data_IF_072566813230
#
_entry.id   IF_072566813230
#
_cell.length_a   1.000
_cell.length_b   1.000
_cell.length_c   1.000
_cell.angle_alpha   90.00
_cell.angle_beta   90.00
_cell.angle_gamma   90.00
#
_symmetry.space_group_name_H-M   'P 1'
#
loop_
_entity.id
_entity.type
_entity.pdbx_description
1 polymer ?
#
# COMPACT_ATOMS: atom_id res chain seq x y z
N UNK A 1 66.90 64.49 -84.90
CA UNK A 1 66.13 65.30 -84.23
C UNK A 1 64.57 65.02 -83.57
N UNK A 2 64.00 65.81 -84.80
CA UNK A 2 62.24 65.70 -84.49
C UNK A 2 61.83 63.82 -83.70
N UNK A 3 61.91 62.93 -85.06
CA UNK A 3 62.30 61.49 -84.91
C UNK A 3 62.76 60.99 -83.41
N UNK A 4 63.45 61.26 -83.02
CA UNK A 4 64.33 61.01 -81.65
C UNK A 4 62.68 61.51 -80.54
N UNK A 5 62.56 62.41 -80.91
CA UNK A 5 61.33 63.46 -79.93
C UNK A 5 60.04 62.54 -79.66
N UNK A 6 59.65 62.37 -81.01
CA UNK A 6 58.51 61.49 -81.04
C UNK A 6 58.69 60.04 -80.56
N UNK A 7 59.53 59.22 -80.84
CA UNK A 7 59.66 58.14 -80.26
C UNK A 7 59.73 58.20 -78.46
N UNK A 8 60.31 59.38 -77.96
CA UNK A 8 60.56 59.25 -76.36
C UNK A 8 59.43 59.84 -75.70
N UNK A 9 58.37 60.13 -76.77
CA UNK A 9 57.15 60.98 -76.21
C UNK A 9 55.97 59.52 -76.72
N UNK A 10 56.47 58.68 -77.67
CA UNK A 10 55.54 57.77 -77.34
C UNK A 10 56.05 56.72 -76.48
N UNK A 11 57.16 56.51 -76.07
CA UNK A 11 57.63 55.94 -74.61
C UNK A 11 56.93 55.93 -73.82
N UNK A 12 56.98 57.33 -73.25
CA UNK A 12 56.75 57.88 -72.23
C UNK A 12 55.11 57.99 -72.09
N UNK A 13 54.34 58.15 -73.15
CA UNK A 13 52.93 57.22 -73.07
C UNK A 13 52.68 55.98 -72.64
N UNK A 14 53.19 55.20 -73.55
CA UNK A 14 53.16 53.75 -73.44
C UNK A 14 53.61 53.42 -71.62
N UNK A 15 54.79 53.65 -70.72
CA UNK A 15 55.01 53.91 -69.86
C UNK A 15 54.14 54.36 -68.67
N UNK A 16 53.38 55.54 -68.93
CA UNK A 16 51.76 55.48 -68.71
C UNK A 16 51.10 54.77 -68.28
N UNK A 17 50.60 54.55 -69.49
CA UNK A 17 49.78 53.64 -69.76
C UNK A 17 49.66 52.25 -68.81
N UNK A 18 51.15 51.47 -69.12
CA UNK A 18 51.60 50.37 -68.46
C UNK A 18 51.67 50.62 -66.46
N UNK A 19 51.67 51.95 -66.07
CA UNK A 19 51.97 52.41 -65.02
C UNK A 19 50.37 51.88 -64.13
N UNK A 20 49.31 52.61 -64.64
CA UNK A 20 48.17 53.07 -64.55
C UNK A 20 47.16 51.45 -64.94
N UNK A 21 47.80 50.12 -66.10
CA UNK A 21 46.93 49.46 -65.52
C UNK A 21 47.55 48.08 -64.69
N UNK A 22 49.06 48.73 -64.26
CA UNK A 22 49.38 47.91 -63.06
C UNK A 22 48.76 48.09 -61.87
N UNK A 23 48.50 49.80 -61.69
CA UNK A 23 47.86 49.91 -60.78
C UNK A 23 46.54 50.02 -60.84
N UNK A 24 45.88 49.34 -61.81
CA UNK A 24 44.21 48.91 -61.51
C UNK A 24 44.46 47.40 -61.32
N UNK A 25 45.41 46.54 -62.04
CA UNK A 25 45.48 44.80 -61.71
C UNK A 25 45.86 44.83 -60.40
N UNK A 26 46.58 45.58 -59.49
CA UNK A 26 46.90 45.47 -58.10
C UNK A 26 45.39 46.37 -57.47
N UNK A 27 44.62 46.91 -58.01
CA UNK A 27 43.43 47.27 -57.44
C UNK A 27 42.63 45.82 -57.56
N UNK A 28 42.03 45.45 -58.78
CA UNK A 28 41.69 44.20 -58.17
C UNK A 28 41.84 42.74 -57.78
N UNK A 29 43.38 42.79 -57.62
CA UNK A 29 43.65 41.71 -56.81
C UNK A 29 43.11 41.91 -55.19
N UNK A 30 43.72 42.98 -55.27
CA UNK A 30 43.10 43.42 -53.45
C UNK A 30 41.83 43.32 -53.07
N UNK A 31 40.62 43.30 -54.16
CA UNK A 31 39.62 43.31 -54.33
C UNK A 31 39.05 41.73 -54.53
N UNK A 32 39.92 40.67 -54.95
CA UNK A 32 39.80 39.47 -55.07
C UNK A 32 39.88 38.91 -53.89
N UNK A 33 41.38 39.23 -53.06
CA UNK A 33 41.83 38.84 -51.86
C UNK A 33 40.83 39.14 -50.47
N UNK A 34 39.82 40.20 -50.90
CA UNK A 34 38.75 40.87 -49.73
C UNK A 34 37.77 39.68 -50.13
N UNK A 35 37.34 39.28 -50.95
CA UNK A 35 36.16 38.57 -51.68
C UNK A 35 36.36 36.88 -51.07
N UNK A 36 37.51 36.41 -51.37
CA UNK A 36 38.26 35.02 -51.25
C UNK A 36 38.34 35.47 -49.21
N UNK A 37 38.52 36.20 -48.88
CA UNK A 37 38.70 36.31 -47.37
C UNK A 37 37.35 36.27 -46.49
N UNK A 38 36.19 36.52 -47.60
CA UNK A 38 34.81 36.81 -47.16
C UNK A 38 34.13 35.73 -46.95
N UNK A 39 34.15 35.05 -48.23
CA UNK A 39 34.15 33.81 -48.66
C UNK A 39 34.28 32.35 -47.52
N UNK A 40 36.14 32.66 -47.06
CA UNK A 40 36.40 31.70 -46.47
C UNK A 40 35.76 32.00 -44.98
N UNK A 41 35.46 32.67 -44.36
CA UNK A 41 34.70 33.32 -43.34
C UNK A 41 33.31 32.63 -43.16
N UNK A 42 32.58 32.44 -44.43
CA UNK A 42 31.48 32.38 -44.68
C UNK A 42 31.40 30.93 -44.69
N UNK A 43 32.23 30.41 -44.89
CA UNK A 43 32.01 28.78 -45.44
C UNK A 43 32.16 28.08 -43.59
N UNK A 44 33.44 29.10 -43.25
CA UNK A 44 33.63 28.20 -42.06
C UNK A 44 32.94 28.74 -40.92
N UNK A 45 31.84 29.45 -41.13
CA UNK A 45 30.46 30.03 -39.99
C UNK A 45 29.59 28.96 -40.52
N UNK A 46 29.43 28.74 -41.85
CA UNK A 46 28.50 27.61 -42.45
C UNK A 46 28.99 25.64 -41.98
N UNK A 47 30.09 25.97 -41.77
CA UNK A 47 30.72 24.79 -40.98
C UNK A 47 30.45 24.69 -39.87
N UNK A 48 30.43 25.40 -39.00
CA UNK A 48 30.49 25.30 -37.35
C UNK A 48 28.93 25.50 -37.23
N UNK A 49 27.65 25.55 -37.90
CA UNK A 49 26.48 25.65 -37.99
C UNK A 49 25.82 24.04 -38.17
N UNK A 50 26.73 23.51 -39.42
CA UNK A 50 26.59 21.80 -39.50
C UNK A 50 26.58 21.38 -38.44
N UNK A 51 28.26 21.25 -37.96
CA UNK A 51 28.67 20.79 -36.82
C UNK A 51 27.68 20.92 -35.18
N UNK A 52 26.56 21.91 -35.42
CA UNK A 52 26.18 22.21 -34.13
C UNK A 52 24.92 21.70 -34.36
N UNK A 53 24.66 21.35 -35.74
CA UNK A 53 23.12 20.78 -36.09
C UNK A 53 23.06 19.13 -36.29
N UNK A 54 24.38 18.72 -36.06
CA UNK A 54 24.62 17.36 -36.15
C UNK A 54 24.79 17.17 -34.74
N UNK A 55 24.93 17.42 -34.16
CA UNK A 55 25.39 16.99 -32.33
C UNK A 55 23.85 17.59 -32.01
N UNK A 56 22.73 18.44 -32.21
CA UNK A 56 21.69 18.88 -32.17
C UNK A 56 20.95 16.92 -32.08
N UNK A 57 20.97 17.10 -33.92
CA UNK A 57 20.51 15.70 -34.29
C UNK A 57 20.86 14.33 -33.23
N UNK A 58 22.01 14.35 -33.42
CA UNK A 58 22.14 12.96 -32.32
C UNK A 58 21.84 13.02 -31.19
N UNK A 59 21.64 14.23 -30.14
CA UNK A 59 21.17 14.17 -28.92
C UNK A 59 19.78 14.17 -29.37
N UNK A 60 19.10 14.33 -29.93
CA UNK A 60 17.18 14.36 -30.41
C UNK A 60 17.40 12.17 -30.74
N UNK A 61 18.36 11.85 -32.00
CA UNK A 61 17.80 10.69 -31.65
C UNK A 61 18.34 9.91 -30.79
N UNK A 62 18.89 10.27 -29.83
CA UNK A 62 19.21 9.32 -28.33
C UNK A 62 18.32 9.19 -27.71
N UNK A 63 17.91 10.64 -27.55
CA UNK A 63 16.45 10.97 -26.44
C UNK A 63 14.93 10.25 -27.05
N UNK A 64 14.83 10.40 -28.40
CA UNK A 64 14.15 9.64 -28.82
C UNK A 64 14.36 8.12 -28.53
N UNK A 65 15.15 7.60 -28.63
CA UNK A 65 15.57 5.88 -28.19
C UNK A 65 15.48 5.56 -26.98
N UNK A 66 15.51 6.52 -26.09
CA UNK A 66 15.36 6.19 -24.69
C UNK A 66 13.86 6.51 -23.94
N UNK A 67 13.04 7.52 -25.28
CA UNK A 67 11.56 7.29 -24.86
C UNK A 67 10.91 6.37 -25.92
N UNK A 68 10.90 5.35 -26.93
CA UNK A 68 11.08 4.56 -27.19
C UNK A 68 10.98 3.36 -26.34
N UNK A 69 12.32 3.24 -25.86
CA UNK A 69 12.76 1.61 -24.82
C UNK A 69 12.05 1.96 -23.55
N UNK A 70 11.61 3.54 -22.79
CA UNK A 70 10.41 3.53 -21.75
C UNK A 70 9.08 3.01 -22.37
N UNK A 71 8.60 3.81 -23.28
CA UNK A 71 7.17 3.33 -24.14
C UNK A 71 6.90 1.62 -23.74
N UNK A 72 8.32 0.62 -24.67
CA UNK A 72 8.54 -0.53 -24.64
C UNK A 72 8.00 -0.82 -22.87
N UNK A 73 9.17 -0.49 -22.28
CA UNK A 73 9.37 -1.18 -20.52
C UNK A 73 7.67 -0.82 -20.08
N UNK A 74 7.03 0.12 -20.37
CA UNK A 74 5.95 0.64 -19.52
C UNK A 74 4.21 -0.40 -20.37
N UNK A 75 4.81 -0.65 -21.42
CA UNK A 75 3.63 -1.11 -22.37
C UNK A 75 4.07 -2.74 -21.43
N UNK A 76 5.03 -3.73 -21.27
CA UNK A 76 5.32 -4.62 -21.05
C UNK A 76 4.71 -4.74 -19.65
N UNK A 77 5.08 -3.48 -18.42
CA UNK A 77 4.77 -3.85 -17.15
C UNK A 77 3.37 -3.68 -17.18
N UNK A 78 2.59 -2.45 -18.02
CA UNK A 78 0.77 -2.83 -18.15
C UNK A 78 0.49 -4.20 -18.24
N UNK A 79 1.18 -4.70 -19.40
CA UNK A 79 0.50 -6.71 -19.72
C UNK A 79 0.56 -7.59 -18.37
N UNK A 80 1.80 -7.24 -17.89
CA UNK A 80 1.94 -8.31 -16.69
C UNK A 80 1.40 -8.04 -15.63
N UNK A 81 0.99 -6.74 -15.18
CA UNK A 81 -0.60 -6.07 -14.32
C UNK A 81 -1.46 -6.46 -15.16
N UNK A 82 -2.43 -6.02 -16.17
CA UNK A 82 -3.62 -6.95 -16.42
C UNK A 82 -3.78 -8.65 -16.59
N UNK A 83 -2.79 -9.34 -16.66
CA UNK A 83 -2.53 -10.63 -16.37
C UNK A 83 -2.61 -11.47 -14.85
N UNK A 84 -1.72 -10.30 -14.40
CA UNK A 84 -2.03 -10.61 -12.72
C UNK A 84 -3.36 -9.99 -11.80
N UNK A 85 -3.89 -9.00 -12.62
CA UNK A 85 -5.11 -8.73 -12.06
C UNK A 85 -6.23 -9.50 -12.57
N UNK A 86 -6.37 -9.94 -13.54
CA UNK A 86 -7.17 -11.05 -14.30
C UNK A 86 -6.85 -12.35 -13.55
N UNK A 87 -5.82 -13.33 -12.92
CA UNK A 87 -5.93 -14.49 -12.30
C UNK A 87 -5.44 -13.73 -10.96
N UNK A 88 -5.76 -13.04 -10.09
CA UNK A 88 -6.00 -12.31 -8.96
C UNK A 88 -8.10 -12.64 -8.78
N UNK A 89 -8.43 -11.89 -9.63
CA UNK A 89 -9.70 -11.78 -10.05
C UNK A 89 -10.48 -13.68 -10.12
N UNK A 90 -9.55 -14.22 -11.39
CA UNK A 90 -10.43 -15.61 -11.20
C UNK A 90 -10.14 -16.32 -9.71
N UNK A 91 -9.09 -16.04 -9.37
CA UNK A 91 -9.19 -16.84 -8.08
C UNK A 91 -9.98 -16.20 -6.79
N UNK A 92 -10.55 -14.68 -6.80
CA UNK A 92 -11.23 -14.34 -5.54
C UNK A 92 -12.68 -15.02 -5.93
N UNK A 93 -12.75 -15.02 -7.71
CA UNK A 93 -14.17 -15.71 -7.78
C UNK A 93 -14.07 -16.90 -8.01
N UNK A 94 -13.56 -17.92 -7.70
CA UNK A 94 -13.47 -19.36 -7.54
C UNK A 94 -13.59 -19.72 -5.92
N UNK A 95 -13.11 -18.41 -4.72
CA UNK A 95 -13.09 -18.48 -3.47
C UNK A 95 -14.49 -17.92 -3.27
N UNK A 96 -14.67 -17.27 -4.04
CA UNK A 96 -16.44 -16.98 -3.96
C UNK A 96 -17.21 -17.91 -3.83
N UNK A 97 -17.44 -18.94 -4.88
CA UNK A 97 -17.88 -20.21 -5.30
C UNK A 97 -18.12 -20.83 -4.28
N UNK A 98 -17.02 -21.15 -3.57
CA UNK A 98 -16.63 -22.21 -2.83
C UNK A 98 -17.03 -21.87 -1.41
N UNK A 99 -17.40 -20.61 -1.19
CA UNK A 99 -18.22 -20.15 0.59
C UNK A 99 -19.42 -19.98 0.09
N UNK A 100 -19.73 -19.43 -1.36
CA UNK A 100 -21.67 -20.34 -1.26
C UNK A 100 -21.77 -21.37 -1.56
N UNK A 101 -21.38 -22.22 -1.59
CA UNK A 101 -21.31 -23.61 -1.35
C UNK A 101 -21.33 -24.29 0.16
N UNK A 102 -20.01 -23.64 0.41
CA UNK A 102 -20.27 -24.13 1.76
C UNK A 102 -21.25 -23.13 2.73
N UNK A 103 -22.00 -21.96 2.73
CA UNK A 103 -22.98 -21.42 3.28
C UNK A 103 -23.64 -22.45 2.70
N UNK A 104 -24.53 -22.88 1.38
CA UNK A 104 -26.22 -23.47 1.46
C UNK A 104 -25.84 -24.70 2.14
N UNK A 105 -24.73 -25.58 1.82
CA UNK A 105 -24.41 -26.82 2.76
C UNK A 105 -24.79 -26.29 4.28
N UNK A 106 -24.32 -25.59 4.77
CA UNK A 106 -24.16 -25.23 6.23
C UNK A 106 -26.08 -24.88 6.72
N UNK A 107 -26.43 -23.90 5.40
CA UNK A 107 -27.68 -24.20 5.53
C UNK A 107 -28.67 -25.21 5.85
N UNK A 108 -28.37 -26.37 5.00
CA UNK A 108 -29.06 -27.51 4.61
C UNK A 108 -29.02 -28.45 5.99
N UNK A 109 -27.65 -28.58 6.28
CA UNK A 109 -27.29 -28.76 7.83
C UNK A 109 -28.00 -28.19 8.55
N UNK A 110 -28.30 -26.96 8.66
CA UNK A 110 -29.52 -26.52 10.01
C UNK A 110 -30.06 -26.05 8.93
N UNK A 111 -30.90 -27.46 8.74
CA UNK A 111 -32.65 -27.12 8.59
C UNK A 111 -33.30 -27.45 9.63
N UNK A 112 -33.87 -26.06 10.32
CA UNK A 112 -34.67 -26.16 11.30
C UNK A 112 -35.48 -27.46 12.05
N UNK A 113 -35.87 -28.37 10.94
CA UNK A 113 -36.64 -29.46 11.22
C UNK A 113 -35.86 -30.41 11.48
N UNK A 114 -34.76 -30.77 11.75
CA UNK A 114 -34.13 -31.84 12.34
C UNK A 114 -33.78 -31.45 13.73
N UNK A 115 -33.30 -30.05 14.21
CA UNK A 115 -33.15 -29.85 15.19
C UNK A 115 -34.89 -29.35 15.93
N UNK A 116 -35.75 -28.77 15.29
CA UNK A 116 -37.16 -28.76 15.48
C UNK A 116 -37.54 -30.44 16.29
N UNK A 117 -37.43 -31.74 15.44
CA UNK A 117 -38.00 -32.61 15.55
C UNK A 117 -36.84 -33.09 17.11
N UNK A 118 -35.75 -32.76 16.93
CA UNK A 118 -34.87 -33.57 18.15
C UNK A 118 -35.64 -32.27 19.56
N UNK A 119 -35.58 -31.54 19.41
CA UNK A 119 -36.57 -30.65 20.89
C UNK A 119 -37.33 -30.83 21.12
N UNK A 120 -38.33 -31.55 19.91
CA UNK A 120 -39.94 -31.83 20.47
C UNK A 120 -39.89 -33.21 21.03
N UNK A 121 -39.02 -33.82 20.89
CA UNK A 121 -38.48 -35.58 21.06
C UNK A 121 -37.97 -34.99 23.02
N UNK A 122 -36.65 -34.39 23.09
CA UNK A 122 -36.72 -33.74 24.13
C UNK A 122 -37.88 -33.10 25.12
N UNK A 123 -38.39 -32.59 24.78
CA UNK A 123 -39.96 -31.74 25.20
C UNK A 123 -40.16 -32.41 25.67
N UNK A 124 -41.47 -33.80 25.14
CA UNK A 124 -41.81 -35.21 25.32
C UNK A 124 -41.04 -35.67 26.47
N UNK A 125 -40.27 -35.75 26.55
CA UNK A 125 -39.26 -36.29 27.60
C UNK A 125 -39.50 -35.61 29.11
N UNK A 126 -39.04 -33.96 28.83
CA UNK A 126 -39.17 -33.46 30.00
C UNK A 126 -40.62 -33.20 30.61
N UNK A 127 -41.50 -33.12 29.81
CA UNK A 127 -43.28 -33.79 30.60
C UNK A 127 -43.26 -35.02 30.74
N UNK A 128 -42.73 -36.05 30.19
CA UNK A 128 -42.67 -37.73 30.96
C UNK A 128 -41.98 -37.06 32.53
N UNK A 129 -41.28 -36.97 32.45
CA UNK A 129 -40.04 -36.76 33.63
C UNK A 129 -40.97 -36.00 34.78
N UNK A 130 -41.69 -34.58 33.84
CA UNK A 130 -42.35 -33.91 35.03
C UNK A 130 -43.57 -34.78 35.54
N UNK A 131 -44.77 -35.36 35.03
CA UNK A 131 -45.29 -35.98 35.35
C UNK A 131 -45.13 -37.64 36.58
N UNK A 132 -43.95 -38.07 36.17
CA UNK A 132 -43.29 -39.14 37.15
C UNK A 132 -42.80 -38.15 38.29
N UNK A 133 -42.23 -36.84 38.30
CA UNK A 133 -42.08 -36.38 39.52
C UNK A 133 -43.07 -35.76 40.36
N UNK A 134 -44.15 -35.50 39.65
CA UNK A 134 -45.19 -35.20 40.45
C UNK A 134 -46.04 -36.49 41.30
N UNK A 135 -45.85 -37.46 40.15
CA UNK A 135 -46.47 -38.67 41.03
C UNK A 135 -45.78 -39.26 42.19
N UNK A 136 -44.06 -39.03 42.14
CA UNK A 136 -43.60 -39.50 43.31
C UNK A 136 -44.24 -38.69 44.25
N UNK A 137 -43.95 -37.06 43.99
CA UNK A 137 -43.85 -36.25 45.06
C UNK A 137 -45.86 -36.57 45.86
N UNK A 138 -46.94 -36.79 44.84
CA UNK A 138 -48.06 -37.66 45.62
C UNK A 138 -48.00 -38.64 45.97
N UNK A 139 -46.78 -39.57 45.84
CA UNK A 139 -46.47 -40.58 46.83
C UNK A 139 -45.68 -40.53 48.30
N UNK A 140 -45.05 -39.23 48.28
CA UNK A 140 -43.96 -38.73 49.27
C UNK A 140 -44.58 -37.34 50.25
N UNK A 141 -45.54 -38.16 50.90
CA UNK A 141 -45.99 -37.68 52.42
C UNK A 141 -45.07 -36.44 52.86
N UNK A 142 -44.90 -34.93 52.77
CA UNK A 142 -44.40 -34.51 53.96
C UNK A 142 -42.97 -34.19 54.00
N UNK A 143 -42.07 -33.61 53.93
CA UNK A 143 -41.39 -32.29 54.88
C UNK A 143 -40.93 -31.12 54.05
N UNK A 144 -41.01 -29.95 54.51
CA UNK A 144 -40.82 -28.68 53.80
C UNK A 144 -39.80 -28.39 53.72
N UNK A 145 -39.17 -27.45 52.65
CA UNK A 145 -38.60 -26.00 52.76
C UNK A 145 -38.33 -25.59 51.68
N UNK A 146 -38.81 -23.81 51.69
CA UNK A 146 -37.88 -22.87 51.10
C UNK A 146 -38.03 -22.68 49.75
N UNK A 147 -38.24 -21.45 49.09
CA UNK A 147 -38.19 -21.42 47.73
C UNK A 147 -36.77 -21.10 46.88
N UNK A 148 -37.18 -20.73 45.53
CA UNK A 148 -36.10 -20.53 45.03
C UNK A 148 -36.46 -19.77 43.88
N UNK A 149 -36.05 -18.29 43.55
CA UNK A 149 -36.68 -17.47 42.73
C UNK A 149 -35.86 -17.66 41.19
N UNK A 150 -36.45 -17.48 40.11
CA UNK A 150 -36.52 -17.50 38.89
C UNK A 150 -34.80 -17.83 38.43
N UNK A 151 -34.30 -18.75 37.86
CA UNK A 151 -33.48 -19.03 37.08
C UNK A 151 -33.10 -18.47 35.68
N UNK A 152 -32.21 -17.69 35.82
CA UNK A 152 -31.74 -17.08 34.50
C UNK A 152 -30.75 -18.17 34.07
N UNK A 153 -31.16 -18.61 32.62
CA UNK A 153 -30.32 -19.59 32.32
C UNK A 153 -28.96 -19.31 32.11
N UNK A 154 -27.59 -20.43 32.29
CA UNK A 154 -26.41 -20.36 32.58
C UNK A 154 -25.61 -19.97 31.53
N UNK A 155 -24.75 -18.94 31.66
CA UNK A 155 -23.63 -18.17 30.41
C UNK A 155 -23.34 -19.78 30.24
N UNK A 156 -22.76 -19.87 28.62
CA UNK A 156 -21.97 -21.09 27.78
C UNK A 156 -20.75 -21.05 28.95
N UNK A 157 -20.23 -22.28 29.18
CA UNK A 157 -19.58 -22.55 29.93
C UNK A 157 -17.73 -22.19 29.78
N UNK A 158 -17.43 -21.50 30.54
CA UNK A 158 -16.54 -20.78 29.86
C UNK A 158 -14.81 -21.49 29.12
N UNK A 159 -14.99 -22.88 29.65
CA UNK A 159 -14.18 -23.61 28.73
C UNK A 159 -14.31 -24.22 27.08
N UNK A 160 -15.71 -24.08 27.17
CA UNK A 160 -17.12 -24.13 25.77
C UNK A 160 -15.73 -22.88 24.75
N UNK A 161 -16.46 -21.58 25.36
CA UNK A 161 -15.90 -20.68 25.08
C UNK A 161 -14.49 -20.55 24.91
N UNK A 162 -13.72 -20.89 25.72
CA UNK A 162 -12.22 -20.86 25.33
C UNK A 162 -11.59 -21.59 24.21
N UNK A 163 -12.03 -23.09 24.04
CA UNK A 163 -12.17 -24.08 22.73
C UNK A 163 -12.67 -23.32 21.56
N UNK A 164 -13.65 -22.67 21.18
CA UNK A 164 -14.44 -22.24 20.56
C UNK A 164 -13.40 -20.96 19.83
N UNK A 165 -12.98 -19.65 21.13
CA UNK A 165 -12.04 -18.87 20.25
C UNK A 165 -10.50 -19.70 20.12
N UNK A 166 -10.00 -20.68 20.67
CA UNK A 166 -8.70 -21.41 20.50
C UNK A 166 -8.85 -21.88 18.85
N UNK A 167 -9.83 -22.45 18.45
CA UNK A 167 -10.18 -22.80 16.94
C UNK A 167 -10.14 -21.46 16.17
N UNK A 168 -10.78 -20.49 16.58
CA UNK A 168 -10.80 -19.21 15.91
C UNK A 168 -9.67 -18.62 15.62
N UNK A 169 -8.55 -18.34 16.53
CA UNK A 169 -7.29 -17.93 16.94
C UNK A 169 -6.52 -18.83 15.97
N UNK A 170 -6.80 -20.05 15.61
CA UNK A 170 -5.67 -20.82 15.19
C UNK A 170 -6.17 -20.87 13.28
N UNK A 171 -7.69 -20.39 13.31
CA UNK A 171 -7.66 -19.98 11.85
C UNK A 171 -7.46 -18.50 11.14
N UNK A 172 -7.11 -17.62 12.26
CA UNK A 172 -6.96 -15.99 12.25
C UNK A 172 -5.52 -16.37 12.05
N UNK A 173 -4.61 -17.09 12.91
CA UNK A 173 -3.31 -16.64 12.66
C UNK A 173 -3.00 -17.86 11.21
N UNK A 174 -3.43 -19.02 10.70
CA UNK A 174 -3.30 -19.63 9.56
C UNK A 174 -3.38 -18.22 8.42
N UNK A 175 -5.02 -17.71 8.46
CA UNK A 175 -5.21 -16.57 7.45
C UNK A 175 -4.17 -15.25 7.70
N UNK A 176 -3.51 -15.03 8.45
CA UNK A 176 -2.22 -13.98 8.37
C UNK A 176 -1.29 -14.24 8.08
N UNK A 177 -0.88 -15.53 8.14
CA UNK A 177 0.40 -16.12 7.76
C UNK A 177 0.48 -16.34 6.15
N UNK A 178 -0.70 -16.98 5.78
CA UNK A 178 -0.86 -16.77 4.25
C UNK A 178 -0.83 -15.40 3.34
N UNK A 179 -1.39 -14.38 4.69
CA UNK A 179 -1.03 -13.04 4.16
C UNK A 179 0.35 -12.31 4.10
N UNK A 180 1.21 -13.23 4.83
CA UNK A 180 2.53 -12.32 4.97
C UNK A 180 2.71 -11.52 6.39
N UNK A 181 1.86 -11.61 7.27
CA UNK A 181 1.89 -10.50 8.09
C UNK A 181 3.36 -11.13 8.90
N UNK A 182 4.13 -9.66 9.03
CA UNK A 182 4.99 -10.04 9.93
C UNK A 182 5.28 -10.43 11.16
N UNK A 183 6.14 -10.55 12.29
CA UNK A 183 6.00 -10.91 13.65
C UNK A 183 6.88 -9.63 14.56
N UNK A 184 6.23 -9.04 15.40
CA UNK A 184 7.07 -8.78 15.98
C UNK A 184 7.65 -9.22 16.81
N UNK A 185 7.01 -10.19 17.55
CA UNK A 185 7.51 -11.43 18.47
C UNK A 185 6.87 -12.35 18.46
N UNK A 186 6.56 -13.63 19.60
CA UNK A 186 6.42 -14.69 19.59
C UNK A 186 4.77 -14.65 19.30
N UNK A 187 4.04 -13.48 20.46
CA UNK A 187 3.16 -13.36 20.26
C UNK A 187 2.18 -12.27 19.60
N UNK A 188 2.78 -11.62 18.64
CA UNK A 188 2.61 -10.60 17.91
C UNK A 188 2.51 -10.04 16.72
N UNK A 189 1.52 -10.50 15.55
CA UNK A 189 1.34 -10.22 14.08
C UNK A 189 1.12 -8.75 14.03
N UNK A 190 1.47 -8.32 12.78
CA UNK A 190 1.47 -6.89 12.27
C UNK A 190 1.42 -7.01 10.64
N UNK A 191 0.80 -5.73 9.92
CA UNK A 191 0.84 -5.37 8.77
C UNK A 191 0.96 -4.17 8.68
N UNK A 192 1.43 -3.36 8.27
CA UNK A 192 1.50 -1.76 7.65
C UNK A 192 0.13 -1.67 6.49
N UNK A 193 -0.68 -1.66 6.85
CA UNK A 193 -1.60 -1.38 5.45
C UNK A 193 -1.41 0.34 4.70
N UNK A 194 -1.06 1.00 5.43
CA UNK A 194 -0.79 2.26 5.09
C UNK A 194 0.74 2.83 5.69
N UNK A 195 1.82 3.30 4.72
CA UNK A 195 3.23 3.70 4.89
C UNK A 195 2.68 4.92 5.45
N UNK A 196 3.06 6.05 6.11
CA UNK A 196 3.10 7.37 6.56
C UNK A 196 4.21 8.12 6.36
N UNK A 197 4.57 9.20 7.07
CA UNK A 197 5.84 10.09 6.89
C UNK A 197 6.04 9.42 8.17
N UNK A 198 7.94 9.24 7.77
CA UNK A 198 9.15 8.83 8.93
C UNK A 198 8.70 10.10 10.55
N UNK A 199 8.42 9.65 11.92
CA UNK A 199 8.64 10.66 12.53
C UNK A 199 9.81 10.60 13.02
N UNK A 200 10.43 12.25 13.11
CA UNK A 200 11.53 12.67 13.89
C UNK A 200 11.78 12.41 15.58
N UNK A 201 11.89 12.39 15.90
CA UNK A 201 12.39 12.36 17.54
C UNK A 201 10.78 11.62 17.77
N UNK A 202 10.42 10.70 17.72
CA UNK A 202 8.98 10.22 18.27
C UNK A 202 9.15 10.35 19.69
N UNK A 203 9.97 9.74 20.52
CA UNK A 203 10.01 9.47 21.46
C UNK A 203 9.87 10.26 22.71
N UNK A 204 9.55 12.37 22.17
CA UNK A 204 9.47 13.16 22.88
C UNK A 204 8.19 14.10 22.14
N UNK A 205 7.26 13.23 21.73
CA UNK A 205 5.98 13.24 21.02
C UNK A 205 5.11 13.07 21.51
N UNK A 206 4.01 14.25 21.52
CA UNK A 206 2.62 13.73 21.54
C UNK A 206 1.82 12.89 20.43
N UNK A 207 1.26 11.52 20.19
CA UNK A 207 1.25 11.00 19.45
C UNK A 207 -0.23 10.96 19.55
N UNK A 208 -0.96 11.54 18.47
CA UNK A 208 -2.52 11.25 18.00
C UNK A 208 -3.15 10.25 17.20
N UNK A 209 -4.21 9.69 17.41
CA UNK A 209 -4.30 8.69 17.05
C UNK A 209 -5.33 8.25 17.08
N UNK A 210 -6.26 7.08 16.22
CA UNK A 210 -7.32 6.90 16.29
C UNK A 210 -7.61 5.49 16.15
N UNK A 211 -7.98 4.36 16.56
CA UNK A 211 -7.79 2.89 16.76
C UNK A 211 -9.34 2.54 17.10
N UNK A 212 -9.22 0.90 16.66
CA UNK A 212 -9.94 0.18 17.02
C UNK A 212 -9.94 -1.56 17.09
N UNK A 213 -10.03 -1.94 18.65
CA UNK A 213 -9.92 -2.94 19.10
C UNK A 213 -10.99 -4.03 19.05
N UNK A 214 -10.51 -5.18 18.62
CA UNK A 214 -11.67 -6.07 18.58
C UNK A 214 -11.06 -7.53 19.20
N UNK A 215 -11.98 -8.19 19.92
CA UNK A 215 -11.93 -9.57 20.33
C UNK A 215 -11.71 -10.55 19.10
N UNK A 216 -11.45 -11.57 19.31
CA UNK A 216 -11.47 -13.43 18.29
C UNK A 216 -13.27 -13.16 18.48
N UNK A 217 -14.54 -13.25 19.26
CA UNK A 217 -15.64 -13.46 18.94
C UNK A 217 -16.09 -12.36 18.67
N UNK A 218 -15.75 -11.24 17.77
CA UNK A 218 -16.33 -10.07 17.46
C UNK A 218 -16.66 -8.83 18.28
N UNK A 219 -16.10 -9.11 19.78
CA UNK A 219 -16.62 -8.38 20.69
C UNK A 219 -15.24 -6.88 20.39
N UNK A 220 -16.20 -5.46 20.76
CA UNK A 220 -15.09 -4.31 20.34
C UNK A 220 -14.99 -3.76 21.31
N UNK A 221 -13.41 -3.88 21.76
CA UNK A 221 -13.32 -3.28 23.93
C UNK A 221 -13.14 -1.84 23.00
N UNK A 222 -12.09 -1.42 22.10
CA UNK A 222 -11.62 0.21 21.96
C UNK A 222 -12.35 0.96 20.94
N UNK A 223 -12.84 1.91 21.14
CA UNK A 223 -13.57 2.43 19.81
C UNK A 223 -12.72 3.75 19.71
N UNK A 224 -11.80 4.22 19.23
CA UNK A 224 -11.21 5.79 19.02
C UNK A 224 -11.50 5.86 17.35
N UNK A 225 -12.43 7.23 17.45
CA UNK A 225 -12.58 7.47 16.21
C UNK A 225 -12.04 9.18 15.25
N UNK A 226 -12.41 9.88 14.27
CA UNK A 226 -11.89 10.93 13.60
C UNK A 226 -13.09 11.73 14.66
N UNK A 227 -14.01 11.48 15.43
CA UNK A 227 -14.44 12.16 16.26
C UNK A 227 -14.05 12.47 17.43
N UNK A 228 -13.47 11.78 17.86
CA UNK A 228 -12.65 11.57 19.28
C UNK A 228 -11.33 10.46 19.18
N UNK A 229 -10.24 11.25 18.37
CA UNK A 229 -9.11 10.85 18.33
C UNK A 229 -8.61 10.91 19.74
N UNK A 230 -7.20 10.00 20.39
CA UNK A 230 -6.81 10.05 21.41
C UNK A 230 -5.26 10.62 21.12
N UNK A 231 -5.00 11.85 22.20
CA UNK A 231 -3.64 11.92 22.53
C UNK A 231 -2.65 11.49 23.48
N UNK A 232 -1.31 11.12 23.26
CA UNK A 232 -1.09 10.49 24.93
C UNK A 232 0.30 10.86 24.13
N UNK A 233 1.47 11.22 24.93
CA UNK A 233 2.72 11.22 25.06
C UNK A 233 3.23 9.61 24.35
N UNK A 234 4.53 9.44 23.63
CA UNK A 234 4.59 8.54 23.05
C UNK A 234 5.01 7.40 24.02
N UNK A 235 6.10 7.59 25.47
CA UNK A 235 5.84 6.74 26.69
C UNK A 235 4.81 6.78 27.24
N UNK A 236 3.93 7.20 27.30
CA UNK A 236 2.60 6.69 27.78
C UNK A 236 1.61 5.42 26.65
N UNK A 237 2.00 5.44 26.21
CA UNK A 237 1.47 4.34 25.02
C UNK A 237 2.00 3.13 25.34
N UNK A 238 0.77 2.24 25.34
CA UNK A 238 1.03 0.59 26.05
C UNK A 238 1.67 -0.10 24.96
N UNK A 239 2.82 -1.23 25.43
CA UNK A 239 3.45 -1.57 24.84
C UNK A 239 2.75 -2.86 23.92
N UNK A 240 2.65 -3.51 22.62
CA UNK A 240 3.43 -2.85 21.90
C UNK A 240 3.25 -2.16 20.86
N UNK A 241 2.19 -0.91 21.07
CA UNK A 241 1.47 0.15 20.45
C UNK A 241 2.32 0.79 20.11
N UNK A 242 3.56 1.07 20.86
CA UNK A 242 4.21 2.25 21.06
C UNK A 242 5.14 2.08 19.33
N UNK A 243 5.45 0.80 19.47
CA UNK A 243 6.87 0.50 18.00
C UNK A 243 5.78 0.19 16.88
N UNK A 244 4.53 0.68 16.54
CA UNK A 244 3.97 0.44 15.32
C UNK A 244 3.81 1.93 15.19
N UNK A 245 3.66 3.06 16.60
CA UNK A 245 3.96 4.56 15.66
C UNK A 245 5.13 4.44 14.85
N UNK A 246 6.13 4.10 15.46
CA UNK A 246 7.24 3.77 15.06
C UNK A 246 7.64 3.17 13.30
N UNK A 247 6.87 1.91 13.10
CA UNK A 247 7.14 1.79 12.00
C UNK A 247 6.21 2.13 10.93
N UNK A 248 4.73 2.66 11.31
CA UNK A 248 4.44 3.07 10.43
C UNK A 248 4.04 4.57 10.10
N UNK A 249 4.76 5.27 11.40
CA UNK A 249 5.09 6.93 10.93
C UNK A 249 3.79 7.69 10.56
N UNK A 250 3.76 9.14 10.51
CA UNK A 250 2.55 9.83 10.85
C UNK A 250 1.88 9.63 9.19
N UNK A 251 0.19 9.71 9.76
CA UNK A 251 -0.77 9.22 8.20
C UNK A 251 -0.51 8.00 8.15
N UNK A 252 0.21 7.38 8.93
CA UNK A 252 0.53 5.24 8.67
C UNK A 252 -1.11 4.52 9.30
N UNK A 253 -1.03 3.88 8.87
CA UNK A 253 -2.44 2.65 9.04
C UNK A 253 -1.58 1.41 9.52
N UNK A 254 -1.75 1.09 10.53
CA UNK A 254 -1.44 -0.76 10.77
C UNK A 254 -2.65 -1.75 11.54
N UNK A 255 -2.75 -2.92 10.66
CA UNK A 255 -3.06 -3.84 11.41
C UNK A 255 -2.45 -4.60 12.00
N UNK A 256 -2.81 -4.76 13.65
CA UNK A 256 -1.90 -5.83 14.62
C UNK A 256 -2.94 -7.12 15.08
N UNK A 257 -2.38 -7.80 15.86
CA UNK A 257 -2.93 -9.53 15.94
C UNK A 257 -2.72 -9.53 17.31
N UNK A 258 -2.93 -9.74 18.64
CA UNK A 258 -1.88 -10.21 19.68
C UNK A 258 -2.61 -11.46 20.47
N UNK A 259 -2.47 -12.38 20.06
CA UNK A 259 -2.17 -13.91 20.84
C UNK A 259 -2.50 -13.44 21.90
N UNK A 260 -3.50 -14.70 22.84
CA UNK A 260 -3.69 -14.51 24.22
C UNK A 260 -2.72 -14.49 25.03
N UNK A 261 -1.53 -15.26 24.86
CA UNK A 261 -0.20 -15.52 25.55
C UNK A 261 0.62 -13.38 25.78
N UNK A 262 0.25 -12.95 24.62
CA UNK A 262 0.77 -11.55 24.82
C UNK A 262 -0.31 -10.59 25.26
N UNK A 263 -1.66 -10.65 25.48
CA UNK A 263 -3.01 -10.10 25.52
C UNK A 263 -3.49 -10.24 27.20
N UNK A 264 -4.56 -10.48 26.83
CA UNK A 264 -5.22 -10.99 27.95
C UNK A 264 -5.40 -12.01 28.55
N UNK A 265 -4.29 -13.06 28.08
CA UNK A 265 -4.28 -14.40 28.70
C UNK A 265 -5.15 -15.28 27.82
N UNK A 266 -5.00 -16.90 28.38
CA UNK A 266 -5.65 -17.75 28.11
C UNK A 266 -6.82 -17.79 29.07
N UNK A 267 -6.40 -17.17 30.29
CA UNK A 267 -7.89 -17.23 31.14
C UNK A 267 -8.76 -15.98 30.90
N UNK A 268 -8.08 -14.95 29.64
CA UNK A 268 -8.89 -13.76 29.77
C UNK A 268 -9.27 -13.08 31.05
N UNK A 269 -9.52 -12.29 31.53
CA UNK A 269 -10.53 -11.00 31.88
C UNK A 269 -11.63 -11.60 32.59
N UNK A 270 -11.90 -12.05 33.85
CA UNK A 270 -13.51 -12.32 34.18
C UNK A 270 -14.19 -11.10 33.75
N UNK A 271 -15.67 -11.64 33.13
CA UNK A 271 -16.94 -10.91 33.23
C UNK A 271 -16.57 -9.39 31.79
N UNK A 272 -15.19 -9.39 31.57
CA UNK A 272 -14.64 -8.22 30.33
C UNK A 272 -14.62 -8.95 29.54
N UNK A 273 -13.25 -9.90 29.25
CA UNK A 273 -12.56 -10.49 27.90
C UNK A 273 -12.76 -11.79 28.54
N UNK A 274 -13.26 -12.85 27.40
CA UNK A 274 -13.26 -14.06 27.20
C UNK A 274 -11.58 -14.91 27.10
N UNK A 275 -12.12 -15.96 28.06
CA UNK A 275 -10.65 -16.81 27.84
C UNK A 275 -10.30 -17.02 26.42
N UNK A 276 -9.27 -16.67 25.90
CA UNK A 276 -8.17 -17.35 24.81
C UNK A 276 -8.45 -16.11 24.05
N UNK A 277 -8.91 -14.95 24.21
CA UNK A 277 -9.07 -13.90 23.24
C UNK A 277 -7.90 -13.34 22.68
N UNK A 278 -7.90 -13.52 21.11
CA UNK A 278 -7.39 -12.74 20.42
C UNK A 278 -7.64 -11.16 20.36
N UNK A 279 -6.60 -10.54 20.43
CA UNK A 279 -6.60 -8.35 20.34
C UNK A 279 -6.44 -8.65 19.09
N UNK A 280 -7.79 -7.78 18.28
CA UNK A 280 -7.26 -7.41 16.75
C UNK A 280 -7.36 -6.20 16.48
N UNK A 281 -6.36 -5.50 16.51
CA UNK A 281 -6.19 -4.20 16.28
C UNK A 281 -5.74 -3.13 14.83
N UNK A 282 -6.74 -2.37 14.54
CA UNK A 282 -7.03 -0.92 13.76
C UNK A 282 -6.26 0.20 14.47
N UNK A 283 -4.93 0.45 13.72
CA UNK A 283 -4.23 1.68 14.57
C UNK A 283 -4.27 2.65 13.23
N UNK A 284 -4.14 3.88 13.52
CA UNK A 284 -3.95 4.84 12.11
C UNK A 284 -3.33 6.32 13.36
N UNK A 285 -2.09 6.62 12.82
CA UNK A 285 -1.51 7.43 13.81
C UNK A 285 -2.01 8.48 13.05
N UNK A 286 -2.42 9.14 13.39
CA UNK A 286 -3.39 10.83 12.64
C UNK A 286 -1.84 11.78 12.58
N UNK A 287 -0.90 11.75 14.09
CA UNK A 287 -0.29 13.14 13.82
C UNK A 287 1.04 12.47 15.40
N UNK A 288 2.14 13.19 14.81
CA UNK A 288 2.76 13.16 16.20
C UNK A 288 3.46 14.58 16.30
N UNK A 289 3.43 15.47 17.44
CA UNK A 289 3.93 16.56 17.70
C UNK A 289 4.55 16.73 18.98
#
# INVERSE_FOLDING_TARGET
MKEKESAIAKLESEKKSISDALAAQESEKKKLDQQNQQFTKQTKAQEDKISKLESDIAAKTKKQSEIEQKLTDTNKLLGDLKANSQKELALAQEKLKKLQTELDSSKSISSDEALKSQIMALNRQITQLQNENDALKARGGSKSSTGLAGRIPPSKDAKVIAAENAKKNQKIIEQITAQKYSKLDSNTYYKIIQVGSPIKDVKNKDVTFIMREQLTDGKVTVLYTDQNPVTLPYNQLPAPLNSFVERAGEGGMVKVYIKPEGGYGVEGIPGEVPPNSMSIIDLKIIKAK
#
